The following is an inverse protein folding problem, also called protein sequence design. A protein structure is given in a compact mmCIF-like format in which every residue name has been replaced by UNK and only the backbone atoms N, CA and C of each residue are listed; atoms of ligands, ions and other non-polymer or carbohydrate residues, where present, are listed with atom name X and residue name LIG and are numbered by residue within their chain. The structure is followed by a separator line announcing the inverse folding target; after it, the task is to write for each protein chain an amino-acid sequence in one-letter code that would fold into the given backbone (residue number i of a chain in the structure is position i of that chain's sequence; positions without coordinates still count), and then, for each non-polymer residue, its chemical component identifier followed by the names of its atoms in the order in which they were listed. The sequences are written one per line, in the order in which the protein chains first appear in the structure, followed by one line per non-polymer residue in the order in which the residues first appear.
data_IF_267066297260
#
_entry.id   IF_267066297260
#
_cell.length_a   1.000
_cell.length_b   1.000
_cell.length_c   1.000
_cell.angle_alpha   90.00
_cell.angle_beta   90.00
_cell.angle_gamma   90.00
#
_symmetry.space_group_name_H-M   'P 1'
#
loop_
_entity.id
_entity.type
_entity.pdbx_description
1 polymer ?
#
# COMPACT_ATOMS: atom_id res chain seq x y z
N UNK A 1 -6.92 7.51 15.31
CA UNK A 1 -5.72 6.72 13.66
C UNK A 1 -6.02 8.08 12.88
N UNK A 2 -6.12 9.18 13.36
CA UNK A 2 -6.61 10.68 12.41
C UNK A 2 -5.66 11.13 12.29
N UNK A 3 -4.99 11.69 11.03
CA UNK A 3 -4.10 12.79 10.61
C UNK A 3 -4.54 14.30 10.74
N UNK A 4 -3.91 14.59 12.29
CA UNK A 4 -4.86 15.93 12.73
C UNK A 4 -4.53 17.19 11.36
N UNK A 5 -3.58 17.12 10.96
CA UNK A 5 -3.40 18.11 10.00
C UNK A 5 -4.39 18.23 8.54
N UNK A 6 -4.51 19.21 8.16
CA UNK A 6 -5.66 19.35 6.86
C UNK A 6 -4.50 19.50 5.88
N UNK A 7 -5.03 18.53 4.88
CA UNK A 7 -4.68 18.65 3.45
C UNK A 7 -5.47 19.38 2.68
N UNK A 8 -4.32 20.16 1.85
CA UNK A 8 -5.02 21.12 1.09
C UNK A 8 -5.51 20.49 -0.44
N UNK A 9 -4.75 19.68 -0.52
CA UNK A 9 -4.87 19.18 -1.77
C UNK A 9 -6.38 17.87 -1.34
N UNK A 10 -6.49 17.08 -0.56
CA UNK A 10 -7.18 16.25 0.07
C UNK A 10 -8.83 17.04 -0.18
N UNK A 11 -8.71 18.27 0.85
CA UNK A 11 -9.77 19.11 0.96
C UNK A 11 -10.11 19.45 -0.60
N UNK A 12 -9.50 20.51 -1.50
CA UNK A 12 -9.76 20.37 -2.98
C UNK A 12 -10.18 19.42 -3.98
N UNK A 13 -9.96 18.35 -3.71
CA UNK A 13 -10.05 17.20 -4.32
C UNK A 13 -10.76 16.39 -4.29
N UNK A 14 -11.05 16.19 -2.70
CA UNK A 14 -12.41 15.26 -2.40
C UNK A 14 -13.61 15.69 -1.14
N UNK A 15 -13.04 16.79 -0.97
CA UNK A 15 -13.79 17.61 0.48
C UNK A 15 -13.71 17.42 2.05
N UNK A 16 -12.43 16.61 1.65
CA UNK A 16 -12.08 15.52 2.92
C UNK A 16 -11.20 16.78 3.82
N UNK A 17 -11.85 17.16 5.14
CA UNK A 17 -11.09 18.11 6.34
C UNK A 17 -10.05 17.12 7.04
N UNK A 18 -9.09 18.03 7.66
CA UNK A 18 -8.03 17.23 9.00
C UNK A 18 -9.23 16.23 9.43
N UNK A 19 -8.22 15.59 10.48
CA UNK A 19 -8.75 14.13 11.11
C UNK A 19 -8.99 13.06 9.71
N UNK A 20 -8.40 13.19 9.14
CA UNK A 20 -8.73 11.97 8.32
C UNK A 20 -8.11 10.46 8.15
N UNK A 21 -8.05 9.53 8.27
CA UNK A 21 -7.41 8.50 7.88
C UNK A 21 -6.43 8.61 6.80
N UNK A 22 -5.56 7.76 6.58
CA UNK A 22 -4.56 8.02 5.79
C UNK A 22 -3.61 6.61 5.67
N UNK A 23 -4.02 5.68 4.86
CA UNK A 23 -3.49 4.10 4.60
C UNK A 23 -2.21 4.30 4.93
N UNK A 24 -1.30 5.39 4.28
CA UNK A 24 0.15 5.50 4.45
C UNK A 24 0.82 5.25 6.18
N UNK A 25 0.70 6.37 6.38
CA UNK A 25 0.66 6.94 7.78
C UNK A 25 0.56 5.55 8.55
N UNK A 26 -0.96 5.38 8.85
CA UNK A 26 -1.31 4.03 9.50
C UNK A 26 -0.06 3.03 9.49
N UNK A 27 -0.24 1.98 8.15
CA UNK A 27 0.82 1.19 7.86
C UNK A 27 1.95 1.64 8.52
N UNK A 28 2.41 2.66 7.84
CA UNK A 28 4.02 3.08 8.45
C UNK A 28 4.14 3.01 9.72
N UNK A 29 3.31 3.52 10.64
CA UNK A 29 3.22 3.67 12.20
C UNK A 29 3.04 1.81 12.37
N UNK A 30 1.94 0.78 11.72
CA UNK A 30 1.99 -0.48 12.41
C UNK A 30 2.93 -1.22 12.14
N UNK A 31 3.87 -1.03 11.07
CA UNK A 31 5.29 -1.29 10.45
C UNK A 31 6.13 -1.28 11.68
N UNK A 32 5.96 0.15 12.03
CA UNK A 32 6.71 0.34 13.25
C UNK A 32 6.91 -0.17 14.48
N UNK A 33 5.08 -0.83 14.95
CA UNK A 33 5.26 -1.16 15.87
C UNK A 33 4.97 -2.39 16.11
N UNK A 34 4.44 -3.48 14.67
CA UNK A 34 5.59 -4.39 15.28
C UNK A 34 6.88 -4.85 15.11
N UNK A 35 7.87 -3.65 14.27
CA UNK A 35 9.19 -3.90 14.63
C UNK A 35 9.61 -3.52 16.09
N UNK A 36 8.62 -3.00 16.92
CA UNK A 36 9.01 -2.49 18.09
C UNK A 36 8.93 -3.55 18.94
N UNK A 37 7.86 -4.02 18.97
CA UNK A 37 7.79 -5.62 19.77
C UNK A 37 8.55 -6.54 19.18
N UNK A 38 8.76 -6.90 17.76
CA UNK A 38 9.97 -7.80 17.94
C UNK A 38 11.24 -7.29 18.46
N UNK A 39 11.58 -6.25 18.36
CA UNK A 39 12.76 -5.68 19.01
C UNK A 39 13.12 -5.97 20.37
N UNK A 40 12.11 -5.68 21.01
CA UNK A 40 12.12 -4.82 22.61
C UNK A 40 11.51 -6.18 23.42
N UNK A 41 10.52 -7.16 22.96
CA UNK A 41 9.16 -7.85 23.39
C UNK A 41 8.28 -7.09 24.35
N UNK A 42 8.07 -6.09 24.07
CA UNK A 42 7.08 -5.15 24.52
C UNK A 42 5.60 -5.66 24.13
N UNK A 43 4.93 -5.99 24.72
CA UNK A 43 3.55 -6.54 24.66
C UNK A 43 2.38 -5.29 24.25
N UNK A 44 2.65 -4.04 24.69
CA UNK A 44 2.16 -2.37 24.74
C UNK A 44 2.24 -2.65 22.84
N UNK A 45 3.24 -2.64 22.35
CA UNK A 45 3.04 -2.27 21.02
C UNK A 45 2.32 -3.05 20.08
N UNK A 46 2.47 -4.62 20.23
CA UNK A 46 1.58 -5.31 19.73
C UNK A 46 0.29 -5.16 20.05
N UNK A 47 0.06 -4.95 20.93
CA UNK A 47 -1.67 -4.89 21.39
C UNK A 47 -2.21 -3.53 20.25
N UNK A 48 -1.21 -2.11 20.45
CA UNK A 48 -1.42 -0.84 19.49
C UNK A 48 -1.40 -1.42 18.35
N UNK A 49 -0.66 -1.96 17.56
CA UNK A 49 -0.55 -2.91 16.06
C UNK A 49 -1.77 -3.16 15.13
N UNK A 50 -2.36 -4.61 16.77
CA UNK A 50 -3.54 -4.77 16.90
C UNK A 50 -4.93 -4.42 16.42
N UNK A 51 -4.85 -3.14 17.05
CA UNK A 51 -6.14 -2.04 16.54
C UNK A 51 -6.06 -1.61 15.49
N UNK A 52 -4.88 -1.06 14.96
CA UNK A 52 -4.85 -0.77 13.97
C UNK A 52 -5.28 -1.75 12.66
N UNK A 53 -4.68 -2.93 12.70
CA UNK A 53 -5.19 -3.76 11.46
C UNK A 53 -6.34 -4.25 11.60
N UNK A 54 -7.20 -4.14 13.01
CA UNK A 54 -8.58 -4.76 13.12
C UNK A 54 -9.12 -3.24 11.72
N UNK A 55 -9.36 -2.17 12.49
CA UNK A 55 -9.57 -1.12 11.55
C UNK A 55 -9.07 -1.36 10.07
N UNK A 56 -8.04 -1.36 10.15
CA UNK A 56 -7.44 -1.24 8.58
C UNK A 56 -8.47 -2.70 7.58
N UNK A 57 -8.34 -3.98 8.21
CA UNK A 57 -9.11 -4.85 7.44
C UNK A 57 -10.30 -4.53 7.43
N UNK A 58 -11.69 -3.75 8.23
CA UNK A 58 -12.92 -3.32 8.32
C UNK A 58 -12.66 -2.43 7.09
N UNK A 59 -12.10 -1.67 6.86
CA UNK A 59 -11.71 -0.15 5.94
C UNK A 59 -11.35 -1.22 4.48
N UNK A 60 -10.56 -2.11 4.53
CA UNK A 60 -10.32 -1.88 3.32
C UNK A 60 -10.97 -3.16 2.61
N UNK A 61 -12.37 -4.07 3.41
CA UNK A 61 -13.29 -4.61 3.04
C UNK A 61 -14.33 -3.79 2.22
N UNK A 62 -14.49 -2.58 3.03
CA UNK A 62 -15.32 -1.19 2.73
C UNK A 62 -15.03 -0.02 1.38
N UNK A 63 -13.51 -0.34 1.63
CA UNK A 63 -13.45 0.99 0.53
C UNK A 63 -12.02 0.71 -0.52
N UNK A 64 -12.28 -0.33 -1.38
CA UNK A 64 -11.61 -0.91 -2.20
C UNK A 64 -12.47 -0.67 -3.97
N UNK A 65 -11.40 -1.09 -4.61
CA UNK A 65 -11.67 -1.22 -5.92
C UNK A 65 -11.37 -2.66 -6.43
N UNK A 66 -12.28 -3.65 -7.09
CA UNK A 66 -11.99 -4.48 -7.23
C UNK A 66 -11.74 -4.87 -8.84
N UNK A 67 -10.47 -5.89 -9.19
CA UNK A 67 -10.15 -5.76 -10.38
C UNK A 67 -9.82 -7.61 -10.74
N UNK A 68 -10.23 -7.94 -11.56
CA UNK A 68 -10.60 -9.32 -12.04
C UNK A 68 -9.61 -9.72 -13.30
N UNK A 69 -8.64 -10.58 -12.91
CA UNK A 69 -8.36 -11.41 -14.48
C UNK A 69 -8.80 -12.36 -15.22
N UNK A 70 -8.68 -12.43 -16.36
CA UNK A 70 -9.06 -13.62 -17.25
C UNK A 70 -9.53 -14.81 -16.43
N UNK A 71 -9.13 -15.36 -15.44
CA UNK A 71 -9.56 -16.30 -14.72
C UNK A 71 -10.70 -16.07 -13.23
N UNK A 72 -11.26 -15.00 -13.93
CA UNK A 72 -12.06 -14.28 -12.43
C UNK A 72 -11.56 -13.98 -11.37
N UNK A 73 -10.44 -14.28 -11.22
CA UNK A 73 -9.59 -13.89 -9.81
C UNK A 73 -9.66 -12.57 -9.43
N UNK A 74 -10.30 -11.80 -8.36
CA UNK A 74 -10.28 -10.70 -7.34
C UNK A 74 -9.32 -10.87 -6.85
N UNK A 75 -8.66 -9.34 -7.31
CA UNK A 75 -7.36 -8.52 -6.55
C UNK A 75 -8.10 -7.10 -6.05
N UNK A 76 -7.89 -6.59 -5.04
CA UNK A 76 -8.21 -4.81 -4.52
C UNK A 76 -6.82 -4.49 -4.72
N UNK A 77 -7.37 -2.70 -5.28
CA UNK A 77 -6.19 -1.62 -4.88
C UNK A 77 -7.56 -0.86 -3.79
N UNK A 78 -7.03 -0.27 -2.40
CA UNK A 78 -7.74 -0.04 -1.07
C UNK A 78 -7.60 1.43 -1.36
N UNK A 79 -8.52 1.96 -1.33
CA UNK A 79 -8.69 3.74 -1.27
C UNK A 79 -8.09 4.41 0.18
N UNK A 80 -7.30 5.74 -0.28
CA UNK A 80 -5.82 5.92 0.14
C UNK A 80 -6.40 6.60 1.52
N UNK A 81 -7.55 6.96 1.93
CA UNK A 81 -8.28 8.14 2.89
C UNK A 81 -9.39 7.92 3.11
N UNK A 82 -9.98 8.39 4.25
CA UNK A 82 -11.42 8.22 4.95
C UNK A 82 -11.63 9.36 5.57
N UNK A 83 -12.38 9.67 5.81
CA UNK A 83 -13.65 10.88 7.35
C UNK A 83 -14.53 11.16 6.83
N UNK A 84 -15.25 10.30 7.99
CA UNK A 84 -16.78 10.67 8.50
C UNK A 84 -17.24 11.57 8.03
N UNK A 85 -17.29 12.52 7.61
CA UNK A 85 -17.83 14.00 7.02
C UNK A 85 -17.41 13.88 5.20
N UNK A 86 -16.69 13.24 4.82
CA UNK A 86 -16.01 12.84 3.59
C UNK A 86 -17.34 11.58 2.76
N UNK A 87 -18.62 11.85 3.37
CA UNK A 87 -19.89 11.15 2.16
C UNK A 87 -19.49 10.02 1.62
N UNK A 88 -18.48 8.85 2.08
CA UNK A 88 -18.06 8.10 1.69
C UNK A 88 -17.97 8.18 0.07
N UNK A 89 -17.84 9.14 -0.66
CA UNK A 89 -16.68 10.01 -1.90
C UNK A 89 -16.13 8.38 -2.10
N UNK A 90 -15.58 7.61 -2.96
CA UNK A 90 -14.31 6.85 -3.21
C UNK A 90 -13.38 7.63 -4.01
N UNK A 91 -12.02 7.97 -2.72
CA UNK A 91 -10.77 8.48 -3.42
C UNK A 91 -9.76 7.64 -3.98
N UNK A 92 -9.10 8.04 -4.24
CA UNK A 92 -7.83 7.33 -5.26
C UNK A 92 -7.06 6.19 -3.92
N UNK A 93 -6.40 5.65 -4.81
CA UNK A 93 -5.61 4.21 -4.56
C UNK A 93 -3.80 4.73 -5.07
N UNK A 94 -3.29 4.84 -4.06
CA UNK A 94 -2.00 5.24 -4.49
C UNK A 94 -1.13 3.97 -4.49
N UNK A 95 0.12 3.91 -5.53
CA UNK A 95 1.33 2.31 -5.63
C UNK A 95 1.73 2.37 -4.16
N UNK A 96 2.29 3.06 -3.68
CA UNK A 96 3.38 3.35 -2.20
C UNK A 96 2.26 3.19 -0.84
N UNK A 97 1.00 3.62 -1.40
CA UNK A 97 -0.01 3.17 -0.28
C UNK A 97 -0.17 1.48 -0.10
N UNK A 98 -0.47 1.38 -1.13
CA UNK A 98 -0.97 -0.45 -1.32
C UNK A 98 0.15 -1.09 -1.29
N UNK A 99 1.16 -0.85 -1.41
CA UNK A 99 2.92 -1.89 -1.18
C UNK A 99 2.94 -1.57 0.13
N UNK A 100 2.98 -0.21 1.17
CA UNK A 100 2.69 -0.86 2.01
C UNK A 100 1.82 -0.92 3.06
N UNK A 101 0.96 -1.21 2.83
CA UNK A 101 -0.25 -1.98 3.79
C UNK A 101 -0.01 -3.49 3.30
N UNK A 102 0.45 -3.72 2.30
CA UNK A 102 0.98 -5.15 2.07
C UNK A 102 1.52 -5.49 2.62
N UNK A 103 2.76 -4.27 3.26
CA UNK A 103 4.28 -4.96 4.33
C UNK A 103 3.62 -4.88 5.97
N UNK A 104 2.88 -4.12 5.90
CA UNK A 104 2.19 -4.08 6.88
C UNK A 104 1.13 -5.23 7.58
N UNK A 105 0.40 -5.74 6.44
CA UNK A 105 -0.09 -6.88 6.66
C UNK A 105 0.32 -8.41 6.81
N UNK A 106 1.34 -8.26 5.92
CA UNK A 106 2.29 -9.73 5.97
C UNK A 106 2.97 -9.64 7.05
N UNK A 107 3.62 -8.37 7.59
CA UNK A 107 4.43 -8.26 9.06
C UNK A 107 3.10 -9.18 9.97
N UNK A 108 2.24 -8.30 10.12
CA UNK A 108 1.31 -9.10 11.06
C UNK A 108 0.85 -10.76 11.01
N UNK A 109 0.51 -10.20 9.93
CA UNK A 109 0.05 -11.81 9.41
C UNK A 109 0.49 -12.81 9.89
N UNK A 110 1.99 -12.55 9.96
CA UNK A 110 3.50 -13.48 10.56
C UNK A 110 3.49 -13.95 11.57
N UNK A 111 3.36 -12.89 12.69
CA UNK A 111 3.56 -12.79 13.53
C UNK A 111 2.29 -13.20 14.46
N UNK A 112 1.16 -13.09 14.25
CA UNK A 112 -0.41 -13.83 14.69
C UNK A 112 -0.53 -15.04 14.43
N UNK A 113 0.63 -15.26 13.28
CA UNK A 113 0.01 -16.81 12.40
C UNK A 113 -1.18 -16.75 11.77
N UNK A 114 -1.67 -15.32 11.50
CA UNK A 114 -3.27 -15.58 10.98
C UNK A 114 -3.01 -15.71 9.44
N UNK A 115 -4.15 -16.28 8.91
CA UNK A 115 -4.30 -16.56 7.26
C UNK A 115 -5.07 -15.75 6.92
N UNK A 116 -6.08 -15.29 7.68
CA UNK A 116 -7.12 -14.30 7.09
C UNK A 116 -6.44 -13.20 7.15
N UNK A 117 -5.32 -12.56 7.88
CA UNK A 117 -4.71 -11.30 7.49
C UNK A 117 -3.36 -11.31 6.07
N UNK A 118 -3.13 -12.68 6.18
CA UNK A 118 -2.20 -12.80 5.10
C UNK A 118 -2.88 -13.40 4.06
N UNK A 119 -4.40 -13.64 3.52
CA UNK A 119 -4.68 -14.08 2.85
C UNK A 119 -5.38 -12.41 1.83
N UNK A 120 -5.65 -11.72 3.06
CA UNK A 120 -6.13 -9.89 2.62
C UNK A 120 -4.46 -9.15 1.88
N UNK A 121 -3.43 -9.42 2.39
CA UNK A 121 -2.23 -9.19 1.95
C UNK A 121 -2.21 -9.58 0.36
N UNK A 122 -2.24 -11.30 0.53
CA UNK A 122 -2.34 -11.81 -1.28
C UNK A 122 -3.44 -10.91 -2.36
N UNK A 123 -4.40 -10.47 -1.16
CA UNK A 123 -5.79 -9.89 -2.11
C UNK A 123 -5.39 -8.86 -3.00
N UNK A 124 -4.58 -8.00 -1.87
CA UNK A 124 -3.89 -6.45 -2.42
C UNK A 124 -3.08 -6.84 -3.20
N UNK A 125 -1.89 -7.62 -2.98
CA UNK A 125 -1.12 -7.88 -4.45
C UNK A 125 -1.74 -8.53 -5.53
N UNK A 126 -2.40 -9.02 -5.47
CA UNK A 126 -3.49 -9.87 -6.76
C UNK A 126 -3.87 -8.39 -7.54
N UNK A 127 -4.27 -7.63 -6.28
CA UNK A 127 -4.88 -6.51 -7.31
C UNK A 127 -4.01 -5.85 -8.13
N UNK A 128 -2.49 -5.58 -7.30
CA UNK A 128 -1.05 -5.05 -8.38
C UNK A 128 -0.79 -5.77 -9.77
N UNK A 129 -0.88 -7.51 -9.06
CA UNK A 129 -0.95 -8.57 -10.41
C UNK A 129 -1.12 -7.92 -11.91
N UNK A 130 -2.69 -7.81 -11.19
CA UNK A 130 -3.81 -7.39 -12.46
C UNK A 130 -3.53 -6.50 -12.70
N UNK A 131 -3.58 -5.20 -12.38
CA UNK A 131 -3.27 -3.87 -12.88
C UNK A 131 -1.64 -3.43 -13.51
N UNK A 132 -0.73 -4.54 -13.06
CA UNK A 132 0.63 -4.50 -13.65
C UNK A 132 0.84 -3.64 -14.68
N UNK A 133 0.98 -3.87 -15.66
CA UNK A 133 1.49 -3.36 -16.84
C UNK A 133 0.30 -2.10 -17.06
N UNK A 134 -0.31 -1.39 -16.45
CA UNK A 134 -0.90 -0.46 -16.48
C UNK A 134 -0.05 0.62 -15.62
N UNK A 135 0.66 0.21 -14.60
CA UNK A 135 1.06 1.28 -13.53
C UNK A 135 2.50 1.92 -13.99
N UNK A 136 2.57 0.90 -15.41
CA UNK A 136 3.76 1.25 -16.09
C UNK A 136 3.70 2.41 -17.49
N UNK A 137 4.19 3.75 -17.42
CA UNK A 137 4.12 5.11 -18.32
C UNK A 137 5.22 4.92 -19.20
N UNK A 138 4.18 5.13 -20.63
CA UNK A 138 5.20 5.11 -21.92
C UNK A 138 7.05 5.46 -21.41
N UNK A 139 7.49 6.35 -20.89
CA UNK A 139 8.58 6.77 -20.41
C UNK A 139 9.39 6.11 -19.40
N UNK A 140 8.51 4.70 -18.95
CA UNK A 140 9.32 4.10 -18.06
C UNK A 140 9.13 3.91 -16.45
N UNK A 141 8.46 5.33 -16.14
CA UNK A 141 8.47 5.45 -14.83
C UNK A 141 6.82 5.22 -14.52
N UNK A 142 6.66 4.96 -13.23
CA UNK A 142 5.01 4.50 -12.92
C UNK A 142 4.05 5.64 -12.40
N UNK A 143 2.82 5.20 -12.36
CA UNK A 143 1.44 6.14 -12.57
C UNK A 143 1.84 5.89 -10.52
N UNK A 144 1.77 7.41 -10.38
CA UNK A 144 1.51 7.45 -8.46
C UNK A 144 0.21 6.91 -7.77
N UNK A 145 -1.05 6.93 -8.20
CA UNK A 145 -2.27 6.10 -8.66
C UNK A 145 -3.06 6.11 -9.16
N UNK A 146 -4.70 5.09 -8.84
CA UNK A 146 -5.79 5.42 -9.72
C UNK A 146 -6.84 5.92 -9.24
N UNK A 147 -7.22 6.75 -9.82
CA UNK A 147 -8.63 7.37 -9.45
C UNK A 147 -9.77 7.02 -9.93
N UNK A 148 -10.92 7.69 -8.80
CA UNK A 148 -12.14 7.10 -8.69
C UNK A 148 -12.77 7.42 -10.44
N UNK A 149 -12.52 7.79 -11.31
CA UNK A 149 -12.97 8.26 -12.92
C UNK A 149 -12.20 7.02 -13.52
N UNK A 150 -11.68 5.89 -12.96
CA UNK A 150 -11.18 4.96 -13.25
C UNK A 150 -9.33 5.29 -14.22
N UNK A 151 -8.86 5.89 -13.93
CA UNK A 151 -7.11 6.41 -14.62
C UNK A 151 -6.13 5.78 -13.76
N UNK A 152 -5.66 5.56 -14.11
CA UNK A 152 -4.02 5.36 -13.67
C UNK A 152 -3.37 6.38 -14.41
N UNK A 153 -3.01 7.59 -13.19
CA UNK A 153 -2.19 8.97 -13.39
C UNK A 153 -1.14 9.83 -12.30
N UNK A 154 -0.83 10.72 -12.42
CA UNK A 154 0.19 11.93 -11.77
C UNK A 154 1.66 10.88 -11.91
N UNK A 155 2.76 12.01 -11.02
CA UNK A 155 4.52 11.34 -11.64
C UNK A 155 4.26 10.60 -10.12
N UNK A 156 4.77 9.73 -9.98
CA UNK A 156 5.07 8.69 -8.81
C UNK A 156 6.74 9.43 -8.40
N UNK A 157 6.98 9.24 -6.66
CA UNK A 157 7.82 9.47 -5.94
C UNK A 157 9.02 8.93 -6.59
N UNK A 158 10.18 9.90 -6.25
CA UNK A 158 11.91 9.51 -7.28
C UNK A 158 11.83 8.08 -6.83
N UNK A 159 12.10 7.79 -5.68
CA UNK A 159 12.46 6.19 -4.83
C UNK A 159 11.44 5.60 -3.87
N UNK A 160 10.37 6.18 -3.75
CA UNK A 160 10.19 5.94 -2.09
C UNK A 160 8.92 4.36 -2.68
N UNK A 161 8.69 4.42 -4.06
CA UNK A 161 7.72 3.17 -4.29
C UNK A 161 8.38 2.09 -4.59
N UNK A 162 9.55 2.09 -5.55
CA UNK A 162 10.51 1.04 -5.51
C UNK A 162 11.15 0.88 -3.79
N UNK A 163 11.35 1.56 -3.19
CA UNK A 163 11.90 1.03 -1.58
C UNK A 163 10.64 0.26 -0.77
N UNK A 164 9.18 0.72 -0.98
CA UNK A 164 8.11 -0.15 -0.74
C UNK A 164 8.09 -1.88 -1.38
N UNK A 165 8.05 -1.49 -2.59
CA UNK A 165 8.21 -2.88 -3.14
C UNK A 165 9.64 -3.60 -2.82
N UNK A 166 10.78 -2.99 -2.71
CA UNK A 166 12.10 -3.59 -2.38
C UNK A 166 11.63 -4.70 -0.85
N UNK A 167 10.54 -4.03 -0.05
CA UNK A 167 11.13 -4.59 1.15
C UNK A 167 9.72 -5.24 1.39
N UNK A 168 9.02 -5.45 0.95
CA UNK A 168 8.05 -6.33 0.09
C UNK A 168 8.80 -7.87 -0.40
N UNK A 169 9.11 -7.59 -1.07
CA UNK A 169 10.02 -8.36 -2.17
C UNK A 169 10.80 -9.50 -0.46
N UNK A 170 11.88 -8.80 0.02
CA UNK A 170 12.31 -9.62 1.06
C UNK A 170 11.65 -9.73 1.93
N UNK A 171 10.18 -9.46 2.25
CA UNK A 171 9.26 -10.45 3.50
C UNK A 171 8.72 -11.35 2.86
N UNK A 172 8.45 -10.99 1.33
CA UNK A 172 7.98 -12.49 0.71
C UNK A 172 8.84 -13.83 0.88
N UNK A 173 10.37 -13.44 0.54
CA UNK A 173 11.67 -14.44 0.24
C UNK A 173 11.50 -15.05 2.16
N UNK A 174 11.60 -13.91 3.33
CA UNK A 174 11.83 -14.53 4.79
C UNK A 174 10.53 -15.39 5.19
N UNK A 175 9.18 -15.24 4.41
CA UNK A 175 7.68 -15.91 4.73
C UNK A 175 8.22 -17.58 3.14
N UNK A 176 9.08 -17.48 2.84
CA UNK A 176 9.69 -18.63 2.37
C UNK A 176 9.14 -18.88 1.30
N UNK A 177 8.68 -17.67 0.49
CA UNK A 177 7.88 -17.80 -0.64
C UNK A 177 8.99 -16.75 -2.03
N UNK A 178 8.17 -17.36 -3.02
CA UNK A 178 9.15 -16.62 -4.12
C UNK A 178 9.20 -15.52 -4.32
N UNK A 179 9.99 -14.16 -4.90
CA UNK A 179 9.83 -13.41 -5.25
C UNK A 179 8.51 -13.08 -6.38
N UNK A 180 7.66 -11.92 -6.09
CA UNK A 180 6.88 -11.96 -7.10
C UNK A 180 7.39 -11.33 -8.40
N UNK A 181 6.88 -11.82 -9.38
CA UNK A 181 7.78 -11.13 -10.25
C UNK A 181 6.78 -10.29 -11.15
N UNK A 182 5.37 -9.74 -10.85
CA UNK A 182 4.89 -8.57 -11.18
C UNK A 182 5.54 -7.18 -10.51
N UNK A 183 5.82 -7.58 -8.77
CA UNK A 183 6.43 -6.29 -8.14
C UNK A 183 8.07 -6.26 -8.80
N UNK A 184 8.68 -7.38 -9.38
CA UNK A 184 9.79 -7.28 -9.93
C UNK A 184 9.80 -6.76 -11.50
N UNK A 185 8.58 -6.63 -12.18
CA UNK A 185 8.20 -5.69 -13.25
C UNK A 185 8.12 -4.61 -13.24
N UNK A 186 8.05 -3.99 -11.91
CA UNK A 186 7.14 -2.87 -11.60
C UNK A 186 8.99 -1.96 -11.19
N UNK A 187 9.46 -2.78 -10.27
CA UNK A 187 10.83 -2.38 -9.81
C UNK A 187 11.68 -2.40 -10.85
N UNK A 188 11.72 -3.12 -11.75
CA UNK A 188 12.93 -2.69 -12.96
C UNK A 188 12.62 -1.56 -14.02
N UNK A 189 11.26 -1.58 -13.91
CA UNK A 189 10.97 -0.51 -14.94
C UNK A 189 11.11 1.09 -14.00
N UNK A 190 10.72 1.15 -12.61
CA UNK A 190 10.84 2.56 -12.26
C UNK A 190 12.57 2.45 -11.87
N UNK A 191 13.33 1.59 -11.54
CA UNK A 191 14.83 1.85 -11.58
C UNK A 191 15.34 2.35 -12.55
N UNK A 192 14.97 1.38 -14.06
CA UNK A 192 15.50 2.44 -14.92
C UNK A 192 15.49 3.78 -15.42
N UNK A 193 14.19 4.05 -14.94
CA UNK A 193 13.65 5.27 -14.97
C UNK A 193 14.74 5.69 -13.93
N UNK A 194 14.81 5.58 -12.62
CA UNK A 194 15.37 6.20 -11.83
C UNK A 194 16.98 6.22 -11.98
N UNK A 195 17.77 5.24 -12.99
CA UNK A 195 19.23 5.40 -12.87
C UNK A 195 19.29 6.56 -14.08
N UNK A 196 18.23 6.64 -15.27
CA UNK A 196 18.12 7.89 -16.23
C UNK A 196 18.13 8.94 -15.66
N UNK A 197 17.21 9.51 -14.65
CA UNK A 197 17.52 10.51 -13.66
C UNK A 197 18.17 10.41 -12.75
N UNK A 198 19.38 10.11 -12.55
CA UNK A 198 20.33 10.35 -11.49
C UNK A 198 20.18 10.09 -10.31
N UNK A 199 18.62 9.07 -9.52
CA UNK A 199 18.36 8.94 -8.47
C UNK A 199 18.72 7.80 -7.68
N UNK A 200 19.54 8.10 -6.50
CA UNK A 200 20.48 7.02 -6.10
C UNK A 200 19.67 6.62 -4.67
N UNK A 201 19.02 6.97 -4.30
CA UNK A 201 18.44 7.19 -2.79
C UNK A 201 17.86 5.78 -2.34
N UNK A 202 17.86 5.20 -3.37
CA UNK A 202 17.25 3.74 -3.81
C UNK A 202 17.10 2.66 -2.65
N UNK A 203 16.74 1.58 -2.03
CA UNK A 203 17.82 0.18 -1.65
C UNK A 203 18.22 -0.55 -2.58
N UNK A 204 18.98 -1.70 -2.11
CA UNK A 204 19.96 -2.41 -2.81
C UNK A 204 19.92 -3.98 -2.17
#
# INVERSE_FOLDING_TARGET
YETEPESRWLKETYGIPGGYYDTRFNADMGVALVKAYQKYNEPYFLEQAKKMLAFYMDYANKHHYAFYNDLSEEGWLVQDYWHEDGNDVPVHSALNHQIQEMQFLYLMGTELKDSEVIALGDKLLKGVEITRDIWIKPEGDLHYGYTPEGTFDRQDYPDLTYNDMYRVQELLEDMGRNRNTSLDRLMRAKKSYMDAKGITTYLQ
#
